data_IF_855634095880
#
_entry.id   IF_855634095880
#
_cell.length_a   1.000
_cell.length_b   1.000
_cell.length_c   1.000
_cell.angle_alpha   90.00
_cell.angle_beta   90.00
_cell.angle_gamma   90.00
#
_symmetry.space_group_name_H-M   'P 1'
#
loop_
_entity.id
_entity.type
_entity.pdbx_description
1 polymer ?
#
# COMPACT_ATOMS: atom_id res chain seq x y z
N UNK A 1 1.27 2.18 30.61
CA UNK A 1 0.55 3.92 30.27
C UNK A 1 -0.38 3.22 29.07
N UNK A 2 -1.54 3.64 28.56
CA UNK A 2 -2.52 3.87 27.51
C UNK A 2 -1.74 5.41 27.10
N UNK A 3 -1.84 5.62 25.94
CA UNK A 3 -1.25 6.84 25.40
C UNK A 3 -2.32 6.60 23.91
N UNK A 4 -3.41 7.83 23.98
CA UNK A 4 -4.49 8.43 22.97
C UNK A 4 -3.71 9.28 22.32
N UNK A 5 -3.58 8.80 20.39
CA UNK A 5 -3.15 9.27 19.28
C UNK A 5 -4.74 9.55 18.76
N UNK A 6 -4.64 10.91 17.93
CA UNK A 6 -5.25 11.53 17.53
C UNK A 6 -5.87 10.93 15.91
N UNK A 7 -6.78 10.44 15.11
CA UNK A 7 -6.86 10.01 13.75
C UNK A 7 -6.52 12.17 12.88
N UNK A 8 -5.61 12.44 12.06
CA UNK A 8 -5.45 13.13 11.57
C UNK A 8 -6.14 13.33 10.73
N UNK A 9 -6.09 12.40 9.73
CA UNK A 9 -6.12 12.20 8.23
C UNK A 9 -6.46 10.78 7.92
N UNK A 10 -7.55 10.87 6.11
CA UNK A 10 -7.58 9.36 5.77
C UNK A 10 -6.83 9.45 4.50
N UNK A 11 -6.43 8.35 4.29
CA UNK A 11 -5.85 7.67 3.10
C UNK A 11 -7.12 7.46 1.97
N UNK A 12 -6.96 7.99 0.49
CA UNK A 12 -8.09 7.74 -0.41
C UNK A 12 -7.22 7.02 -1.50
N UNK A 13 -7.83 5.85 -1.60
CA UNK A 13 -6.74 4.91 -2.56
C UNK A 13 -7.94 4.18 -3.52
N UNK A 14 -7.07 3.78 -4.40
CA UNK A 14 -8.12 2.34 -5.34
C UNK A 14 -8.30 0.99 -4.48
N UNK A 15 -7.78 1.09 -3.20
CA UNK A 15 -8.17 -0.66 -2.82
C UNK A 15 -9.35 -0.55 -2.04
N UNK A 16 -10.33 -0.70 -2.06
CA UNK A 16 -11.37 -1.01 -1.16
C UNK A 16 -11.15 -2.38 -0.01
N UNK A 17 -10.24 -2.92 -0.39
CA UNK A 17 -10.00 -3.97 0.57
C UNK A 17 -8.48 -4.51 0.84
N UNK A 18 -8.06 -4.96 1.61
CA UNK A 18 -6.27 -5.27 1.63
C UNK A 18 -5.88 -6.48 0.94
N UNK A 19 -6.42 -6.91 0.01
CA UNK A 19 -6.27 -7.96 -0.91
C UNK A 19 -5.63 -7.21 -2.33
N UNK A 20 -4.74 -7.58 -2.26
CA UNK A 20 -3.68 -6.98 -3.65
C UNK A 20 -2.85 -5.64 -3.62
N UNK A 21 -3.44 -4.76 -2.06
CA UNK A 21 -2.27 -4.13 -1.94
C UNK A 21 -0.76 -4.59 -1.98
N UNK A 22 -0.11 -3.53 -2.49
CA UNK A 22 1.37 -3.78 -2.52
C UNK A 22 1.79 -4.23 -1.22
N UNK A 23 3.23 -5.25 -0.82
CA UNK A 23 3.52 -5.49 0.61
C UNK A 23 4.18 -4.13 1.21
N UNK A 24 5.25 -3.28 0.30
CA UNK A 24 5.55 -2.52 0.79
C UNK A 24 5.49 -0.82 0.00
N UNK A 25 5.42 -0.23 0.60
CA UNK A 25 5.58 1.51 -0.64
C UNK A 25 6.76 1.33 -1.61
N UNK A 26 6.24 2.29 -2.39
CA UNK A 26 7.19 2.53 -3.93
C UNK A 26 6.97 1.23 -5.00
N UNK A 27 6.56 0.09 -4.38
CA UNK A 27 6.71 -0.74 -5.75
C UNK A 27 6.08 -0.99 -6.65
N UNK A 28 4.54 -0.08 -6.32
CA UNK A 28 3.98 0.53 -7.77
C UNK A 28 4.15 1.65 -8.09
N UNK A 29 5.16 2.71 -8.64
CA UNK A 29 5.00 4.11 -8.19
C UNK A 29 3.76 4.82 -9.45
N UNK A 30 3.01 3.83 -10.01
CA UNK A 30 1.80 4.62 -11.05
C UNK A 30 0.37 4.42 -9.87
N UNK A 31 0.45 3.88 -8.54
CA UNK A 31 -0.41 4.14 -7.38
C UNK A 31 -0.64 5.27 -7.29
N UNK A 32 -1.85 5.79 -7.67
CA UNK A 32 -2.53 7.31 -7.13
C UNK A 32 -2.65 7.32 -5.72
N UNK A 33 -3.19 7.73 -4.94
CA UNK A 33 -3.78 8.40 -3.42
C UNK A 33 -3.65 9.46 -2.98
N UNK A 34 -4.63 9.55 -2.30
CA UNK A 34 -4.68 10.92 -1.80
C UNK A 34 -4.85 11.41 0.00
N UNK A 35 -4.78 11.48 0.20
CA UNK A 35 -4.33 11.97 2.05
C UNK A 35 -5.68 12.91 2.11
N UNK A 36 -6.42 12.98 2.62
CA UNK A 36 -7.61 13.72 3.15
C UNK A 36 -8.20 14.13 4.66
N UNK A 37 -7.57 15.59 4.74
CA UNK A 37 -7.77 15.70 6.68
C UNK A 37 -8.93 15.73 7.54
N UNK A 38 -9.02 15.74 8.64
CA UNK A 38 -10.21 15.32 8.95
C UNK A 38 -10.41 16.72 9.48
N UNK A 39 -11.91 17.17 9.47
CA UNK A 39 -12.14 18.72 9.99
C UNK A 39 -11.45 19.75 10.52
N UNK A 40 -11.66 18.83 11.96
CA UNK A 40 -10.30 19.79 12.72
C UNK A 40 -8.84 20.36 12.40
N UNK A 41 -8.33 19.29 11.28
CA UNK A 41 -7.02 19.93 10.80
C UNK A 41 -6.41 20.06 9.33
N UNK A 42 -7.85 20.52 9.15
CA UNK A 42 -7.59 21.09 7.58
C UNK A 42 -6.97 22.48 7.87
N UNK A 43 -6.50 22.97 8.46
CA UNK A 43 -6.08 24.25 8.60
C UNK A 43 -4.66 24.05 7.57
N UNK A 44 -4.88 25.36 6.56
CA UNK A 44 -3.64 25.36 5.83
C UNK A 44 -2.31 25.44 6.11
N UNK A 45 -2.60 26.21 7.27
CA UNK A 45 -1.17 26.68 8.26
C UNK A 45 -0.14 25.56 8.51
N UNK A 46 -0.92 24.57 8.98
CA UNK A 46 0.17 23.51 9.33
C UNK A 46 0.77 22.57 7.91
N UNK A 47 0.44 22.69 6.92
CA UNK A 47 1.20 22.66 5.57
C UNK A 47 2.01 23.29 4.59
N UNK A 48 2.30 24.55 5.49
CA UNK A 48 2.86 25.72 4.84
C UNK A 48 4.37 24.97 4.84
N UNK A 49 4.94 25.03 3.14
CA UNK A 49 6.45 24.61 3.23
C UNK A 49 6.26 23.15 2.92
N UNK A 50 5.43 22.11 2.76
CA UNK A 50 5.11 20.98 2.41
C UNK A 50 5.69 20.29 1.33
N UNK A 51 5.19 21.29 0.13
CA UNK A 51 5.24 21.32 -1.23
C UNK A 51 7.16 21.47 -1.59
N UNK A 52 8.14 22.13 -0.73
CA UNK A 52 9.35 21.92 -0.93
C UNK A 52 10.03 20.36 -0.51
N UNK A 53 9.00 19.59 -0.25
CA UNK A 53 9.88 18.05 0.26
C UNK A 53 8.99 17.19 -1.22
N UNK A 54 10.20 16.20 -1.71
CA UNK A 54 9.71 15.34 -2.76
C UNK A 54 8.65 13.69 -1.90
N UNK A 55 9.02 13.40 -0.86
CA UNK A 55 8.48 12.43 -0.14
C UNK A 55 8.03 12.69 1.09
N UNK A 56 7.14 11.91 1.36
CA UNK A 56 6.63 12.26 3.08
C UNK A 56 6.52 10.64 3.95
N UNK A 57 6.78 10.97 5.18
CA UNK A 57 6.52 9.61 6.07
C UNK A 57 5.14 9.91 6.22
N UNK A 58 4.65 8.52 5.96
CA UNK A 58 2.74 8.48 6.76
C UNK A 58 2.91 7.61 7.85
N UNK A 59 2.78 7.78 9.43
CA UNK A 59 1.99 6.99 10.55
C UNK A 59 0.99 6.86 10.54
N UNK A 60 0.36 5.48 9.97
CA UNK A 60 -0.98 5.10 9.88
C UNK A 60 -1.34 3.73 10.62
N UNK A 61 -2.69 3.24 11.08
CA UNK A 61 -2.98 2.35 11.35
C UNK A 61 -3.30 0.89 10.36
N UNK A 62 -2.82 0.10 10.62
CA UNK A 62 -3.30 -1.60 10.09
C UNK A 62 -4.70 -1.43 10.72
N UNK A 63 -5.63 -1.12 10.40
CA UNK A 63 -7.30 -1.08 10.85
C UNK A 63 -7.53 -2.40 10.33
N UNK A 64 -7.25 -3.08 9.49
CA UNK A 64 -8.00 -4.69 9.14
C UNK A 64 -7.13 -5.63 9.83
N UNK A 65 -6.29 -5.33 10.91
CA UNK A 65 -5.33 -6.36 11.45
C UNK A 65 -5.71 -6.39 13.01
N UNK A 66 -6.48 -5.65 13.32
CA UNK A 66 -6.09 -4.93 15.02
C UNK A 66 -6.74 -6.60 15.55
N UNK A 67 -6.21 -6.85 16.65
CA UNK A 67 -6.97 -8.51 17.36
C UNK A 67 -6.80 -8.37 19.07
N UNK A 68 -7.13 -8.79 19.67
CA UNK A 68 -7.56 -8.70 21.55
C UNK A 68 -6.24 -9.43 22.01
N UNK A 69 -4.81 -9.75 21.18
CA UNK A 69 -3.71 -10.07 21.60
C UNK A 69 -2.62 -9.72 20.71
N UNK A 70 -1.42 -10.18 20.99
CA UNK A 70 -0.32 -10.53 20.10
C UNK A 70 1.06 -11.51 20.46
N UNK A 71 1.39 -11.67 19.18
CA UNK A 71 2.23 -12.90 19.43
C UNK A 71 3.52 -12.44 19.11
N UNK A 72 4.69 -12.81 19.88
CA UNK A 72 5.93 -12.38 19.77
C UNK A 72 6.59 -13.20 18.47
N UNK A 73 5.92 -14.04 17.60
CA UNK A 73 7.15 -14.26 16.84
C UNK A 73 5.98 -14.59 15.53
N UNK A 74 5.99 -14.22 14.22
CA UNK A 74 5.24 -14.47 12.94
C UNK A 74 5.93 -15.17 11.90
N UNK A 75 5.03 -15.60 11.10
CA UNK A 75 5.67 -16.10 10.04
C UNK A 75 5.66 -14.89 9.01
N UNK A 76 6.69 -14.49 7.95
CA UNK A 76 6.50 -14.12 6.66
C UNK A 76 6.47 -15.07 5.74
N UNK A 77 5.29 -14.18 4.85
CA UNK A 77 5.28 -14.83 3.61
C UNK A 77 6.62 -14.98 2.67
N UNK A 78 7.41 -14.32 2.87
CA UNK A 78 9.13 -14.57 2.08
C UNK A 78 9.58 -15.45 2.68
N UNK A 79 9.52 -15.99 3.20
CA UNK A 79 10.21 -17.04 4.20
C UNK A 79 9.67 -18.70 4.01
N UNK A 80 8.44 -18.54 3.00
CA UNK A 80 7.58 -19.59 2.87
C UNK A 80 6.63 -19.71 4.06
N UNK A 81 6.13 -19.36 4.69
CA UNK A 81 5.42 -18.92 5.90
C UNK A 81 5.65 -20.76 6.88
N UNK A 82 7.00 -20.74 6.52
CA UNK A 82 6.99 -22.49 7.79
C UNK A 82 8.06 -21.12 8.91
N UNK A 83 8.75 -20.55 8.77
CA UNK A 83 10.00 -20.10 9.77
C UNK A 83 8.89 -18.76 10.31
N UNK A 84 9.65 -19.01 11.69
CA UNK A 84 9.18 -17.92 12.58
C UNK A 84 10.29 -16.91 12.62
N UNK A 85 10.00 -15.70 12.63
CA UNK A 85 10.52 -14.53 12.90
C UNK A 85 10.02 -13.41 14.38
N UNK A 86 10.93 -13.13 14.57
CA UNK A 86 10.12 -12.09 16.19
C UNK A 86 9.90 -10.86 15.62
N UNK A 87 8.31 -10.76 15.94
CA UNK A 87 7.18 -9.50 15.29
C UNK A 87 8.05 -8.24 14.93
N UNK A 88 9.25 -8.02 15.84
CA UNK A 88 10.06 -6.69 15.57
C UNK A 88 11.06 -6.52 14.92
N UNK A 89 11.56 -7.81 14.12
CA UNK A 89 12.21 -8.04 13.16
C UNK A 89 11.73 -8.36 11.61
N UNK A 90 10.42 -7.45 11.57
CA UNK A 90 9.64 -7.87 10.37
C UNK A 90 8.32 -6.65 10.71
N UNK A 91 7.86 -6.39 9.24
CA UNK A 91 7.07 -5.13 9.32
C UNK A 91 5.26 -5.76 9.25
N UNK A 92 5.21 -6.74 10.03
CA UNK A 92 3.92 -7.42 10.11
C UNK A 92 3.35 -6.86 10.77
N UNK A 93 1.48 -6.63 10.42
CA UNK A 93 0.33 -5.52 10.84
C UNK A 93 0.37 -6.40 12.29
N UNK A 94 0.23 -7.45 12.43
CA UNK A 94 0.16 -8.03 14.14
C UNK A 94 1.11 -8.04 15.17
N UNK A 95 1.05 -6.39 15.28
CA UNK A 95 2.14 -6.12 16.35
C UNK A 95 1.46 -5.46 17.58
N UNK A 96 2.23 -5.55 18.65
CA UNK A 96 1.07 -4.83 20.02
C UNK A 96 0.75 -3.18 19.55
N UNK A 97 1.02 -2.52 19.10
CA UNK A 97 0.35 -1.50 18.44
C UNK A 97 0.76 -1.30 16.75
N UNK A 98 -0.67 -1.48 16.47
CA UNK A 98 -0.80 -2.23 14.80
C UNK A 98 -0.74 -0.63 13.84
N UNK A 99 0.68 0.11 14.18
CA UNK A 99 1.35 0.90 12.96
C UNK A 99 1.67 0.42 12.21
N UNK A 100 1.66 1.45 10.87
CA UNK A 100 2.69 1.01 9.92
C UNK A 100 3.23 2.38 9.64
N UNK A 101 4.24 2.62 8.58
CA UNK A 101 4.94 3.44 8.74
C UNK A 101 5.25 3.33 7.14
N UNK A 102 5.35 4.62 6.08
CA UNK A 102 5.26 4.03 4.50
C UNK A 102 5.73 5.35 4.49
N UNK A 103 7.02 5.67 3.13
CA UNK A 103 7.45 6.73 2.81
C UNK A 103 6.37 6.36 1.41
N UNK A 104 5.75 7.61 0.84
CA UNK A 104 5.31 8.16 -0.41
C UNK A 104 5.92 9.28 -0.88
N UNK A 105 5.89 9.08 -2.45
CA UNK A 105 6.01 10.59 -2.83
C UNK A 105 4.97 11.54 -3.27
N UNK A 106 5.26 12.71 -2.50
CA UNK A 106 4.44 13.87 -2.89
C UNK A 106 4.24 14.36 -4.23
N UNK A 107 2.72 14.45 -4.98
CA UNK A 107 2.65 15.08 -6.34
C UNK A 107 2.40 16.31 -6.20
N UNK A 108 1.83 16.80 -5.02
CA UNK A 108 1.25 18.09 -5.32
C UNK A 108 0.01 18.37 -3.73
N UNK A 109 -0.12 19.56 -3.61
CA UNK A 109 -1.00 20.10 -2.69
C UNK A 109 -2.43 20.60 -3.25
N UNK A 110 -3.54 20.42 -3.04
CA UNK A 110 -4.92 21.06 -3.63
C UNK A 110 -5.48 21.12 -2.67
N UNK A 111 -6.14 22.73 -2.86
CA UNK A 111 -7.27 23.08 -1.95
C UNK A 111 -8.36 22.80 -2.80
N UNK A 112 -9.28 21.76 -2.08
CA UNK A 112 -10.72 21.76 -2.70
C UNK A 112 -12.19 22.34 -1.42
N UNK A 113 -13.24 22.77 -2.45
CA UNK A 113 -14.21 23.14 -1.64
C UNK A 113 -14.64 22.52 -0.18
N UNK A 114 -14.57 21.06 -0.62
CA UNK A 114 -15.39 20.28 0.21
C UNK A 114 -14.91 19.32 1.03
N UNK A 115 -13.11 19.27 1.18
CA UNK A 115 -12.07 18.43 1.81
C UNK A 115 -11.39 19.16 2.35
N UNK A 116 -11.26 20.61 1.95
CA UNK A 116 -9.86 21.66 2.05
C UNK A 116 -8.83 21.64 1.60
N UNK A 117 -7.81 21.29 2.18
CA UNK A 117 -6.84 21.18 1.82
C UNK A 117 -6.16 19.45 1.68
N UNK A 118 -6.06 18.82 0.34
CA UNK A 118 -5.56 17.60 0.40
C UNK A 118 -4.27 17.27 -0.31
N UNK A 119 -3.73 16.17 0.16
CA UNK A 119 -2.14 15.72 -0.20
C UNK A 119 -2.44 14.58 -1.44
N UNK A 120 -1.76 15.01 -2.68
CA UNK A 120 -1.75 13.78 -3.71
C UNK A 120 -0.46 13.33 -3.46
N UNK A 121 0.02 11.85 -3.94
CA UNK A 121 1.39 11.67 -3.10
C UNK A 121 0.55 10.07 -3.77
N UNK A 122 1.87 9.65 -4.55
CA UNK A 122 2.10 8.40 -5.21
C UNK A 122 3.08 7.21 -4.49
N UNK A 123 2.91 6.00 -5.15
CA UNK A 123 3.36 4.75 -4.57
C UNK A 123 3.04 4.16 -3.03
N UNK A 124 2.03 4.61 -2.66
CA UNK A 124 1.39 4.42 -1.11
C UNK A 124 1.01 2.56 -1.11
N UNK A 125 1.34 2.25 0.04
CA UNK A 125 0.75 0.44 0.07
C UNK A 125 -0.50 0.46 1.21
N UNK A 126 -1.70 1.15 1.16
CA UNK A 126 -2.34 1.95 2.27
C UNK A 126 -3.86 1.20 1.55
N UNK A 127 -5.05 0.50 2.56
CA UNK A 127 -6.39 0.89 1.79
C UNK A 127 -7.28 2.04 2.04
N UNK A 128 -8.06 1.79 0.93
CA UNK A 128 -9.17 3.04 1.39
C UNK A 128 -9.48 3.73 2.50
N UNK A 129 -9.74 4.67 3.37
CA UNK A 129 -10.37 4.85 4.50
C UNK A 129 -8.94 4.74 5.51
N UNK A 130 -7.87 4.11 5.40
CA UNK A 130 -6.94 4.03 6.21
C UNK A 130 -6.79 5.36 7.04
N UNK A 131 -6.84 4.90 8.45
CA UNK A 131 -6.33 5.91 9.53
C UNK A 131 -4.91 6.56 9.51
N UNK A 132 -4.90 7.75 9.15
CA UNK A 132 -3.25 8.42 9.42
C UNK A 132 -3.27 9.23 10.89
N UNK A 133 -2.22 8.91 11.43
CA UNK A 133 -1.75 9.76 12.62
C UNK A 133 -0.72 10.92 12.31
N UNK A 134 0.20 10.71 11.89
CA UNK A 134 0.92 11.61 11.56
C UNK A 134 1.35 11.69 10.14
N UNK A 135 2.21 12.99 9.75
CA UNK A 135 2.61 13.15 8.84
C UNK A 135 4.26 14.00 8.83
N UNK A 136 5.29 13.39 8.17
CA UNK A 136 6.54 14.00 8.41
C UNK A 136 7.02 14.06 7.00
N UNK A 137 7.86 15.09 6.61
CA UNK A 137 8.84 14.93 5.56
C UNK A 137 9.87 14.33 5.95
N UNK A 138 9.87 13.33 4.19
CA UNK A 138 11.34 13.23 4.41
C UNK A 138 12.62 13.40 4.32
N UNK A 139 13.85 13.42 4.97
CA UNK A 139 14.91 13.99 4.92
C UNK A 139 15.59 13.42 4.53
N UNK A 140 16.90 13.55 3.29
CA UNK A 140 17.58 12.66 2.48
C UNK A 140 18.84 12.28 4.01
N UNK A 141 19.15 13.61 4.18
CA UNK A 141 20.90 13.11 4.75
C UNK A 141 20.74 13.00 5.92
N UNK A 142 19.22 12.70 6.58
CA UNK A 142 18.66 11.70 7.67
C UNK A 142 18.46 10.18 7.89
N UNK A 143 17.38 10.68 6.68
CA UNK A 143 16.61 9.03 6.36
C UNK A 143 17.55 8.43 5.73
N UNK A 144 18.38 8.68 4.68
CA UNK A 144 18.71 7.51 3.62
C UNK A 144 20.15 7.04 4.07
N UNK A 145 19.72 5.84 4.18
CA UNK A 145 21.14 4.92 4.62
C UNK A 145 21.30 3.59 3.10
N UNK A 146 22.24 4.13 2.81
CA UNK A 146 22.46 3.10 1.20
C UNK A 146 23.01 2.00 1.67
N UNK A 147 24.05 2.10 2.96
CA UNK A 147 24.84 0.98 3.04
C UNK A 147 23.86 -0.08 3.82
N UNK A 148 22.24 0.39 4.02
CA UNK A 148 21.68 -0.38 5.49
C UNK A 148 21.60 -1.91 4.97
N UNK A 149 22.02 -2.85 5.81
CA UNK A 149 21.62 -4.34 5.44
C UNK A 149 20.34 -5.03 6.01
N UNK A 150 19.44 -5.38 4.69
CA UNK A 150 17.92 -5.90 5.16
C UNK A 150 17.83 -7.11 5.85
N UNK A 151 18.51 -7.40 6.30
CA UNK A 151 18.28 -8.77 7.15
C UNK A 151 18.04 -9.76 5.75
N UNK A 152 16.65 -10.62 6.57
CA UNK A 152 16.08 -12.19 5.63
C UNK A 152 15.81 -11.03 4.34
N UNK A 153 15.35 -9.86 4.00
CA UNK A 153 14.72 -9.08 3.03
C UNK A 153 16.06 -9.18 1.81
N UNK A 154 17.45 -9.45 1.54
CA UNK A 154 17.95 -9.54 0.48
C UNK A 154 18.36 -10.45 0.00
N UNK A 155 17.86 -11.71 0.89
CA UNK A 155 18.02 -13.41 0.03
C UNK A 155 16.84 -13.25 -0.35
N UNK A 156 15.37 -12.72 -0.10
CA UNK A 156 14.31 -12.95 -0.58
C UNK A 156 14.18 -11.70 -2.09
N UNK A 157 14.47 -11.94 -3.10
CA UNK A 157 14.45 -11.14 -4.29
C UNK A 157 12.65 -10.91 -4.49
N UNK A 158 13.11 -10.07 -5.24
CA UNK A 158 11.32 -9.69 -6.10
C UNK A 158 11.32 -10.37 -7.19
N UNK A 159 10.02 -11.39 -7.07
CA UNK A 159 10.11 -12.42 -7.79
C UNK A 159 8.44 -11.08 -8.85
N UNK A 160 8.72 -10.85 -9.97
CA UNK A 160 7.97 -10.30 -10.48
C UNK A 160 6.69 -10.97 -11.92
N UNK A 161 5.58 -11.67 -11.75
CA UNK A 161 4.75 -11.82 -12.90
C UNK A 161 5.05 -11.48 -14.23
N UNK A 162 4.91 -12.14 -14.95
CA UNK A 162 4.34 -11.33 -16.55
C UNK A 162 2.89 -11.50 -16.72
N UNK A 163 2.57 -10.18 -17.34
CA UNK A 163 1.37 -9.91 -16.83
C UNK A 163 0.85 -9.84 -18.49
N UNK A 164 -0.06 -11.33 -18.58
CA UNK A 164 -0.95 -10.68 -19.97
C UNK A 164 -2.36 -10.26 -19.63
N UNK A 165 -2.40 -8.68 -20.03
CA UNK A 165 -3.45 -7.99 -19.87
C UNK A 165 -4.50 -7.84 -21.26
N UNK A 166 -5.01 -8.51 -21.64
CA UNK A 166 -5.69 -8.20 -22.69
C UNK A 166 -6.35 -6.94 -23.10
N UNK A 167 -6.19 -6.03 -24.56
CA UNK A 167 -6.21 -4.80 -24.86
C UNK A 167 -7.68 -4.12 -24.37
N UNK A 168 -8.47 -5.12 -25.01
CA UNK A 168 -10.03 -5.04 -25.11
C UNK A 168 -10.28 -4.88 -23.31
N UNK A 169 -9.78 -5.85 -22.58
CA UNK A 169 -10.35 -5.76 -21.02
C UNK A 169 -9.57 -4.94 -20.26
N UNK A 170 -8.37 -4.47 -20.53
CA UNK A 170 -7.58 -3.21 -20.14
C UNK A 170 -8.45 -1.89 -20.43
N UNK A 171 -8.48 -1.84 -21.72
CA UNK A 171 -9.82 -0.61 -22.15
C UNK A 171 -10.89 -0.08 -21.28
N UNK A 172 -11.46 -1.20 -20.23
CA UNK A 172 -12.78 -0.81 -19.67
C UNK A 172 -12.37 -0.20 -18.40
N UNK A 173 -10.43 -0.19 -18.17
CA UNK A 173 -10.28 0.78 -16.98
C UNK A 173 -9.66 2.08 -17.09
N UNK A 174 -10.50 2.93 -16.45
CA UNK A 174 -9.94 4.10 -16.72
C UNK A 174 -8.29 4.35 -17.11
N UNK A 175 -7.81 5.22 -18.26
CA UNK A 175 -6.50 5.43 -18.80
C UNK A 175 -5.29 5.53 -17.45
N UNK A 176 -5.71 6.35 -16.36
CA UNK A 176 -5.03 6.63 -15.38
C UNK A 176 -4.53 5.70 -14.50
N UNK A 177 -5.13 4.87 -14.26
CA UNK A 177 -5.37 3.41 -13.71
C UNK A 177 -4.64 2.18 -13.99
N UNK A 178 -4.62 1.96 -15.56
CA UNK A 178 -4.06 0.94 -16.69
C UNK A 178 -2.97 0.76 -16.06
N UNK A 179 -1.97 1.49 -16.16
CA UNK A 179 -0.37 1.20 -15.50
C UNK A 179 0.10 0.57 -13.96
N UNK A 180 -0.82 1.39 -12.98
CA UNK A 180 -1.27 0.89 -11.76
C UNK A 180 -1.63 -0.43 -11.75
N UNK A 181 -2.59 -0.82 -12.30
CA UNK A 181 -3.66 -2.39 -12.48
C UNK A 181 -2.33 -3.16 -13.30
N UNK A 182 -1.91 -3.07 -14.04
CA UNK A 182 -0.31 -3.84 -14.50
C UNK A 182 0.83 -4.24 -13.36
N UNK A 183 1.03 -2.97 -12.73
CA UNK A 183 2.22 -3.18 -11.84
C UNK A 183 1.51 -3.95 -10.67
N UNK A 184 0.24 -3.42 -9.77
CA UNK A 184 0.27 -4.82 -8.71
C UNK A 184 0.04 -5.29 -9.31
N UNK A 185 -0.81 -6.33 -10.95
CA UNK A 185 -0.53 -7.58 -10.99
C UNK A 185 0.84 -8.23 -11.00
N UNK A 186 1.83 -7.86 -11.25
CA UNK A 186 2.59 -7.99 -11.59
C UNK A 186 3.51 -8.45 -10.41
N UNK A 187 3.28 -7.64 -8.95
CA UNK A 187 3.73 -7.92 -8.13
C UNK A 187 2.86 -9.24 -6.86
N UNK A 188 2.47 -10.08 -8.04
CA UNK A 188 1.64 -11.38 -7.53
C UNK A 188 0.40 -10.87 -5.98
N UNK A 189 -0.75 -10.47 -6.62
CA UNK A 189 -1.50 -10.06 -5.45
C UNK A 189 -2.11 -11.33 -5.23
N UNK A 190 -1.82 -12.40 -5.16
CA UNK A 190 -2.40 -13.97 -4.49
C UNK A 190 -1.68 -13.84 -2.57
N UNK A 191 -2.33 -14.50 -2.09
CA UNK A 191 -1.97 -15.08 -0.92
C UNK A 191 -1.01 -16.06 -0.98
N UNK A 192 0.42 -15.92 -0.66
CA UNK A 192 1.03 -16.61 -0.72
C UNK A 192 0.70 -18.28 -0.13
N UNK A 193 -0.02 -18.41 0.60
CA UNK A 193 -0.42 -19.86 1.10
C UNK A 193 -1.69 -20.56 -0.49
N UNK A 194 -2.38 -19.75 -1.31
CA UNK A 194 -3.08 -19.99 -1.80
C UNK A 194 -2.75 -20.14 -3.41
N UNK A 195 -1.38 -20.97 -3.68
CA UNK A 195 -0.75 -21.15 -5.07
C UNK A 195 -1.68 -22.03 -5.54
N UNK A 196 -2.87 -22.27 -6.38
CA UNK A 196 -3.54 -23.23 -7.17
C UNK A 196 -3.70 -23.39 -8.49
N UNK A 197 -3.14 -23.61 -9.26
CA UNK A 197 -3.10 -23.77 -10.67
C UNK A 197 -4.32 -23.79 -11.34
N UNK A 198 -4.81 -23.02 -12.00
CA UNK A 198 -5.95 -22.72 -12.60
C UNK A 198 -7.22 -21.79 -12.07
N UNK A 199 -7.17 -21.92 -11.34
CA UNK A 199 -7.95 -20.81 -9.77
C UNK A 199 -8.27 -19.85 -10.58
N UNK A 200 -8.87 -19.18 -10.50
CA UNK A 200 -9.67 -17.58 -10.98
C UNK A 200 -9.52 -17.14 -9.85
N UNK A 201 -8.63 -15.97 -9.45
CA UNK A 201 -8.57 -15.07 -8.21
C UNK A 201 -9.18 -12.91 -8.76
N UNK A 202 -9.74 -12.82 -7.87
CA UNK A 202 -10.39 -11.60 -8.04
C UNK A 202 -9.00 -10.01 -7.17
N UNK A 203 -9.43 -8.78 -7.98
CA UNK A 203 -8.51 -8.22 -7.55
C UNK A 203 -9.77 -7.36 -7.58
N UNK A 204 -10.34 -6.29 -6.38
CA UNK A 204 -10.95 -5.57 -6.27
C UNK A 204 -10.15 -4.26 -6.37
N UNK A 205 -10.12 -3.41 -7.36
CA UNK A 205 -9.07 -2.18 -8.05
C UNK A 205 -10.28 -1.24 -8.80
N UNK A 206 -9.87 0.28 -8.31
CA UNK A 206 -10.61 1.38 -9.00
C UNK A 206 -11.98 1.04 -9.46
N UNK A 207 -12.55 0.49 -8.42
CA UNK A 207 -14.53 0.11 -9.12
C UNK A 207 -14.24 -0.72 -9.54
N UNK A 208 -13.36 -1.73 -9.83
CA UNK A 208 -13.42 -3.09 -10.29
C UNK A 208 -13.12 -4.48 -10.10
N UNK A 209 -13.52 -5.16 -10.34
CA UNK A 209 -13.11 -6.41 -10.03
C UNK A 209 -12.08 -7.10 -11.32
N UNK A 210 -11.07 -7.17 -11.09
CA UNK A 210 -10.40 -7.74 -11.74
C UNK A 210 -9.75 -9.17 -12.12
N UNK A 211 -10.38 -10.21 -13.03
CA UNK A 211 -10.50 -11.18 -12.61
C UNK A 211 -8.82 -12.06 -13.22
N UNK A 212 -8.44 -13.10 -12.75
CA UNK A 212 -7.19 -13.72 -13.19
C UNK A 212 -6.95 -14.92 -12.80
N UNK A 213 -6.01 -15.72 -13.78
CA UNK A 213 -5.39 -16.74 -13.35
C UNK A 213 -3.37 -16.58 -13.54
N UNK A 214 -3.22 -17.61 -13.03
CA UNK A 214 -1.48 -17.60 -12.95
C UNK A 214 -1.10 -19.00 -12.94
N UNK A 215 -0.16 -19.45 -14.01
CA UNK A 215 0.47 -20.32 -13.94
C UNK A 215 2.13 -20.01 -14.69
N UNK A 216 2.59 -20.95 -13.50
CA UNK A 216 4.01 -20.64 -13.53
C UNK A 216 4.16 -18.55 -13.04
N UNK A 217 5.09 -18.37 -13.68
CA UNK A 217 5.40 -16.85 -13.91
C UNK A 217 4.53 -16.08 -14.52
N UNK A 218 3.28 -16.51 -14.93
CA UNK A 218 2.45 -15.84 -16.14
C UNK A 218 1.04 -15.16 -15.82
N UNK A 219 0.81 -14.16 -15.66
CA UNK A 219 -0.31 -14.16 -14.78
C UNK A 219 -1.25 -13.66 -15.98
N UNK A 220 -2.69 -13.88 -16.45
CA UNK A 220 -3.53 -13.74 -17.54
C UNK A 220 -4.66 -13.18 -16.71
N UNK A 221 -5.21 -12.19 -17.07
CA UNK A 221 -6.14 -11.24 -16.97
C UNK A 221 -7.34 -11.74 -17.62
N UNK A 222 -8.65 -12.64 -17.32
CA UNK A 222 -9.52 -13.32 -18.23
C UNK A 222 -10.78 -12.23 -18.02
N UNK A 223 -10.90 -11.40 -17.09
CA UNK A 223 -12.23 -10.97 -16.81
C UNK A 223 -11.96 -9.17 -15.79
N UNK A 224 -12.93 -8.53 -16.79
CA UNK A 224 -12.77 -7.31 -15.82
C UNK A 224 -14.24 -6.81 -15.40
N UNK A 225 -14.86 -6.74 -14.57
CA UNK A 225 -16.23 -6.38 -14.30
C UNK A 225 -16.52 -5.48 -13.18
N UNK A 226 -17.37 -4.15 -13.44
CA UNK A 226 -17.64 -3.01 -12.65
C UNK A 226 -18.31 -3.58 -10.83
N UNK A 227 -17.83 -3.02 -9.70
CA UNK A 227 -17.86 -3.70 -8.43
C UNK A 227 -19.35 -3.28 -8.06
#
# INVERSE_FOLDING_TARGET
MEVQINVIARMKSDYPTKFGIPRQPHLVQELRATIVFEPEYRNADALRGIEGFSHLWIIWQFSEAVRSGWSPTVRPPRLGGNTRMGVFATRSPFRPNNLGLSCVKLLGVEQTKEQGTVLHVSGADLMDGTPIFDIKPYIPYADSHPDALGGFTDTAGEFLLEVDFPADLLALLPEGKRAAAIGVLSHDPRPSYQRKPGRIYGLPFAGFDIRFTVEEENLTVCEVVPL
#
